data_IF_610469448432
#
_entry.id   IF_610469448432
#
_cell.length_a   1.000
_cell.length_b   1.000
_cell.length_c   1.000
_cell.angle_alpha   90.00
_cell.angle_beta   90.00
_cell.angle_gamma   90.00
#
_symmetry.space_group_name_H-M   'P 1'
#
loop_
_entity.id
_entity.type
_entity.pdbx_description
1 polymer ?
#
# COMPACT_ATOMS: atom_id res chain seq x y z
N UNK A 1 -9.44 -2.96 3.74
CA UNK A 1 -8.98 -2.24 5.16
C UNK A 1 -7.87 -3.09 6.01
N UNK A 2 -7.64 -3.15 7.12
CA UNK A 2 -6.75 -4.50 7.72
C UNK A 2 -6.54 -4.18 9.19
N UNK A 3 -6.28 -4.80 10.21
CA UNK A 3 -6.04 -5.12 11.09
C UNK A 3 -4.83 -4.00 11.93
N UNK A 4 -5.00 -3.24 12.97
CA UNK A 4 -4.08 -3.03 13.94
C UNK A 4 -3.70 -3.87 15.02
N UNK A 5 -2.08 -3.55 15.08
CA UNK A 5 -1.15 -4.57 16.09
C UNK A 5 -1.57 -4.06 17.72
N UNK A 6 -2.55 -2.94 17.71
CA UNK A 6 -3.15 -2.28 19.22
C UNK A 6 -5.13 -3.28 19.00
N UNK A 7 -5.01 -4.30 18.13
CA UNK A 7 -6.14 -4.54 18.23
C UNK A 7 -7.71 -3.53 17.63
N UNK A 8 -7.34 -2.74 17.07
CA UNK A 8 -8.63 -2.05 15.99
C UNK A 8 -8.31 -2.45 14.30
N UNK A 9 -9.55 -2.43 14.05
CA UNK A 9 -9.58 -2.26 12.40
C UNK A 9 -9.64 -0.98 11.48
N UNK A 10 -8.91 -1.29 11.31
CA UNK A 10 -9.17 0.12 9.83
C UNK A 10 -9.82 -0.43 8.85
N UNK A 11 -11.02 0.18 8.86
CA UNK A 11 -12.06 0.21 7.49
C UNK A 11 -11.77 1.87 6.79
N UNK A 12 -11.91 1.76 5.36
CA UNK A 12 -12.17 2.25 4.32
C UNK A 12 -13.01 2.83 3.75
N UNK A 13 -13.10 3.96 2.97
CA UNK A 13 -14.18 4.48 2.02
C UNK A 13 -13.12 4.31 0.20
N UNK A 14 -13.56 3.29 -0.35
CA UNK A 14 -12.54 3.21 -1.39
C UNK A 14 -12.41 4.15 -2.59
N UNK A 15 -13.80 4.71 -2.38
CA UNK A 15 -14.25 6.40 -3.54
C UNK A 15 -14.24 7.66 -2.87
N UNK A 16 -13.72 8.06 -3.50
CA UNK A 16 -13.64 10.03 -2.99
C UNK A 16 -14.97 10.67 -3.77
N UNK A 17 -15.47 11.24 -3.11
CA UNK A 17 -16.95 11.85 -3.25
C UNK A 17 -16.80 13.23 -2.40
N UNK A 18 -17.10 14.51 -3.16
CA UNK A 18 -17.22 15.26 -2.45
C UNK A 18 -18.30 15.36 -1.80
N UNK A 19 -18.71 16.23 -0.78
CA UNK A 19 -20.18 16.05 -0.06
C UNK A 19 -21.25 17.14 -0.73
N UNK A 20 -22.15 16.31 -1.44
CA UNK A 20 -23.39 16.72 -2.19
C UNK A 20 -23.32 15.91 -3.38
N UNK A 21 -22.50 15.12 -3.84
CA UNK A 21 -22.14 13.64 -4.75
C UNK A 21 -22.94 12.56 -4.46
N UNK A 22 -23.04 12.13 -5.84
CA UNK A 22 -24.79 11.04 -5.26
C UNK A 22 -25.10 10.87 -3.94
N UNK A 23 -25.78 11.85 -3.42
CA UNK A 23 -26.64 12.73 -2.53
C UNK A 23 -25.82 12.05 -0.45
N UNK A 24 -24.66 12.58 -0.78
CA UNK A 24 -23.99 11.92 0.20
C UNK A 24 -23.81 13.49 1.58
N UNK A 25 -24.17 13.24 2.23
CA UNK A 25 -24.16 14.54 3.55
C UNK A 25 -22.52 14.87 4.06
N UNK A 26 -21.99 13.52 3.60
CA UNK A 26 -20.47 13.93 3.77
C UNK A 26 -19.46 13.95 2.87
N UNK A 27 -17.99 14.42 2.63
CA UNK A 27 -17.03 14.23 1.80
C UNK A 27 -16.48 12.22 2.12
N UNK A 28 -16.01 11.31 1.35
CA UNK A 28 -15.57 10.36 1.25
C UNK A 28 -14.19 9.98 1.08
N UNK A 29 -13.76 8.89 1.47
CA UNK A 29 -12.33 8.92 0.99
C UNK A 29 -11.55 8.84 1.83
N UNK A 30 -12.07 8.19 3.15
CA UNK A 30 -11.25 8.33 4.16
C UNK A 30 -11.02 6.76 4.88
N UNK A 31 -10.04 6.64 5.59
CA UNK A 31 -10.19 5.72 6.88
C UNK A 31 -10.65 6.27 7.99
N UNK A 32 -11.29 5.05 9.13
CA UNK A 32 -11.32 5.07 9.80
C UNK A 32 -11.47 3.89 10.92
N UNK A 33 -10.92 3.52 12.40
CA UNK A 33 -10.58 3.22 13.43
C UNK A 33 -11.78 2.57 14.01
N UNK A 34 -12.01 1.20 13.75
CA UNK A 34 -12.94 0.25 14.51
C UNK A 34 -12.31 -0.06 15.70
N UNK A 35 -12.33 -0.07 17.11
CA UNK A 35 -12.01 -0.72 18.22
C UNK A 35 -12.80 -2.50 18.48
N UNK A 36 -11.93 -3.01 18.09
CA UNK A 36 -12.19 -4.60 18.46
C UNK A 36 -13.10 -4.94 19.75
N UNK A 37 -12.83 -4.41 20.68
CA UNK A 37 -13.21 -4.21 22.00
C UNK A 37 -14.07 -3.25 22.31
N UNK A 38 -14.64 -2.33 21.41
CA UNK A 38 -16.27 -1.81 21.18
C UNK A 38 -17.36 -2.59 21.89
N UNK A 39 -18.05 -1.72 22.51
CA UNK A 39 -19.82 -2.61 22.46
C UNK A 39 -20.69 -1.23 21.58
N UNK A 40 -21.20 -1.54 20.98
CA UNK A 40 -22.64 -0.83 20.49
C UNK A 40 -22.18 -0.23 19.38
N UNK A 41 -22.93 1.13 18.87
CA UNK A 41 -22.67 1.70 17.44
C UNK A 41 -21.06 2.52 17.85
N UNK A 42 -20.24 2.35 16.98
CA UNK A 42 -18.93 3.35 17.25
C UNK A 42 -19.24 5.02 16.72
N UNK A 43 -19.26 6.09 16.60
CA UNK A 43 -19.01 6.98 16.38
C UNK A 43 -17.99 6.72 14.73
N UNK A 44 -18.66 7.13 13.90
CA UNK A 44 -17.49 7.32 11.91
C UNK A 44 -16.47 8.26 12.31
N UNK A 45 -15.89 8.81 13.21
CA UNK A 45 -14.57 9.48 13.17
C UNK A 45 -13.73 9.46 11.76
N UNK A 46 -13.93 10.48 10.55
CA UNK A 46 -12.72 9.93 9.68
C UNK A 46 -11.33 10.49 10.17
N UNK A 47 -10.44 9.94 9.62
CA UNK A 47 -9.18 9.73 10.05
C UNK A 47 -8.50 10.64 8.53
N UNK A 48 -8.79 12.29 8.97
CA UNK A 48 -8.59 13.15 7.85
C UNK A 48 -6.77 13.90 7.21
N UNK A 49 -6.16 13.11 8.91
CA UNK A 49 -4.52 13.03 8.50
C UNK A 49 -4.40 12.08 7.79
N UNK A 50 -4.91 11.00 7.02
CA UNK A 50 -4.29 9.74 6.55
C UNK A 50 -4.37 10.29 5.43
N UNK A 51 -5.24 11.15 5.05
CA UNK A 51 -5.50 11.35 3.42
C UNK A 51 -6.96 11.15 2.74
N UNK A 52 -7.53 11.89 1.64
CA UNK A 52 -8.66 11.30 1.45
C UNK A 52 -8.13 10.86 -0.55
N UNK A 53 -8.36 9.66 -0.40
CA UNK A 53 -8.28 8.58 -1.77
C UNK A 53 -9.03 7.40 -1.72
N UNK A 54 -8.54 6.72 -3.03
CA UNK A 54 -9.32 5.15 -3.15
C UNK A 54 -8.73 4.67 -2.35
N UNK A 55 -8.45 4.58 -0.98
CA UNK A 55 -7.93 3.47 0.32
C UNK A 55 -8.30 2.11 0.02
N UNK A 56 -7.36 1.21 -0.61
CA UNK A 56 -7.48 -0.36 -0.28
C UNK A 56 -7.28 -1.05 0.62
N UNK A 57 -5.86 -1.40 1.14
CA UNK A 57 -5.45 -2.09 1.86
C UNK A 57 -4.43 -0.99 2.89
N UNK A 58 -4.20 -2.10 4.37
CA UNK A 58 -3.37 -1.00 5.01
C UNK A 58 -2.63 -2.40 5.87
N UNK A 59 -0.99 -1.87 5.97
CA UNK A 59 -0.27 -2.50 6.53
C UNK A 59 0.58 -1.38 7.92
N UNK A 60 0.49 -2.16 8.95
CA UNK A 60 1.03 -1.56 10.07
C UNK A 60 2.07 -1.62 10.76
N UNK A 61 3.31 -0.99 10.74
CA UNK A 61 4.56 -1.30 11.40
C UNK A 61 4.61 -1.58 12.86
N UNK A 62 4.54 -2.66 13.44
CA UNK A 62 4.35 -2.99 14.46
C UNK A 62 5.77 -2.05 15.47
N UNK A 63 6.72 -1.93 14.76
CA UNK A 63 8.08 -1.34 15.43
C UNK A 63 8.15 -0.11 15.62
N UNK A 64 7.56 0.49 14.55
CA UNK A 64 7.82 2.19 14.23
C UNK A 64 6.54 2.60 14.33
N UNK A 65 5.71 2.01 13.90
CA UNK A 65 3.64 2.21 14.39
C UNK A 65 3.48 2.96 12.61
N UNK A 66 4.34 3.17 11.79
CA UNK A 66 4.37 3.30 10.44
C UNK A 66 2.96 2.96 9.80
N UNK A 67 1.96 3.46 9.25
CA UNK A 67 0.79 3.37 8.82
C UNK A 67 1.04 2.80 6.97
N UNK A 68 1.36 1.71 6.51
CA UNK A 68 1.19 2.17 4.94
C UNK A 68 0.01 1.50 4.41
N UNK A 69 -0.51 2.33 3.12
CA UNK A 69 -1.52 2.45 2.00
C UNK A 69 -1.24 2.18 0.74
N UNK A 70 -2.45 1.51 0.51
CA UNK A 70 -2.72 1.59 -1.27
C UNK A 70 -3.82 2.30 -1.69
N UNK A 71 -3.21 2.41 -2.92
CA UNK A 71 -4.27 3.42 -3.61
C UNK A 71 -4.92 2.49 -4.93
N UNK A 72 -5.95 2.35 -4.86
CA UNK A 72 -6.42 1.33 -6.07
C UNK A 72 -7.17 2.45 -7.14
N UNK A 73 -6.01 2.80 -8.29
CA UNK A 73 -5.88 3.72 -9.01
C UNK A 73 -5.09 2.79 -10.05
N UNK A 74 -5.57 3.53 -11.36
CA UNK A 74 -4.75 2.99 -12.75
C UNK A 74 -3.61 3.89 -12.48
N UNK A 75 -3.23 5.13 -11.86
CA UNK A 75 -2.32 6.00 -11.20
C UNK A 75 -2.29 6.55 -10.29
N UNK A 76 -2.26 5.82 -9.30
CA UNK A 76 -2.38 5.39 -7.63
C UNK A 76 -1.10 5.43 -7.31
N UNK A 77 -0.87 5.84 -5.94
CA UNK A 77 0.46 5.89 -4.97
C UNK A 77 0.54 4.95 -4.18
N UNK A 78 1.96 4.79 -3.84
CA UNK A 78 2.15 3.77 -2.15
C UNK A 78 2.16 5.26 -1.22
N UNK A 79 1.24 5.52 -0.15
CA UNK A 79 1.82 5.68 1.11
C UNK A 79 2.18 5.69 2.08
N UNK A 80 2.41 6.59 3.16
CA UNK A 80 3.08 5.96 4.55
C UNK A 80 2.61 7.45 4.97
N UNK A 81 2.20 6.44 6.53
CA UNK A 81 1.29 7.68 7.51
C UNK A 81 2.40 7.33 8.80
N UNK A 82 2.75 8.29 9.66
CA UNK A 82 3.33 8.41 10.61
C UNK A 82 3.04 9.26 11.41
N UNK A 83 1.99 8.56 12.32
CA UNK A 83 1.33 9.05 13.32
C UNK A 83 2.14 10.11 14.23
N UNK A 84 1.43 11.10 14.79
CA UNK A 84 2.00 11.98 15.94
C UNK A 84 2.38 11.24 17.02
N UNK A 85 1.05 10.35 17.47
CA UNK A 85 1.41 9.62 18.63
C UNK A 85 1.52 8.16 18.41
N UNK A 86 2.63 7.44 18.43
CA UNK A 86 2.08 5.97 18.35
C UNK A 86 0.59 5.06 18.85
N UNK A 87 -0.31 4.48 17.98
CA UNK A 87 -1.27 3.73 18.44
C UNK A 87 -2.35 4.24 18.66
N UNK A 88 -2.26 5.89 18.31
CA UNK A 88 -3.65 7.22 18.25
C UNK A 88 -3.77 7.84 17.38
N UNK A 89 -4.06 6.95 16.19
CA UNK A 89 -4.36 7.79 14.53
C UNK A 89 -5.11 9.27 14.38
N UNK A 90 -6.04 9.14 15.33
CA UNK A 90 -6.83 10.25 15.55
C UNK A 90 -5.98 11.66 16.12
N UNK A 91 -5.06 10.92 16.76
CA UNK A 91 -4.14 12.11 16.67
C UNK A 91 -3.35 13.49 15.88
N UNK A 92 -3.68 12.79 14.59
CA UNK A 92 -3.45 13.02 13.31
C UNK A 92 -1.83 12.70 12.96
N UNK A 93 -1.01 13.24 12.32
CA UNK A 93 0.67 12.60 11.67
C UNK A 93 0.46 13.46 10.48
N UNK A 94 1.83 12.58 10.14
CA UNK A 94 2.14 13.28 8.42
C UNK A 94 1.75 12.29 7.35
N UNK A 95 1.29 12.67 6.12
CA UNK A 95 1.28 11.94 5.32
C UNK A 95 2.38 11.94 4.10
N UNK A 96 3.22 11.07 3.56
CA UNK A 96 3.58 10.87 2.89
C UNK A 96 3.61 10.33 1.86
N UNK A 97 3.92 10.07 0.43
CA UNK A 97 4.36 9.19 -0.79
C UNK A 97 5.58 8.58 -1.57
N UNK A 98 5.51 7.44 -1.82
CA UNK A 98 6.80 7.03 -2.39
C UNK A 98 7.39 7.62 -3.53
N UNK A 99 9.17 8.00 -3.15
CA UNK A 99 9.74 8.12 -4.57
C UNK A 99 11.13 7.48 -5.27
N UNK A 100 11.24 6.51 -6.28
CA UNK A 100 12.65 6.24 -6.37
C UNK A 100 13.64 7.17 -6.63
N UNK A 101 14.69 6.86 -5.68
CA UNK A 101 15.89 8.06 -6.00
C UNK A 101 17.08 7.21 -7.01
N UNK A 102 16.95 5.66 -7.19
CA UNK A 102 18.06 5.49 -7.65
C UNK A 102 17.23 4.81 -9.17
N UNK A 103 16.10 5.45 -9.67
CA UNK A 103 15.65 5.13 -10.79
C UNK A 103 15.34 6.42 -11.12
N UNK A 104 15.86 7.68 -11.29
CA UNK A 104 14.95 9.01 -11.73
C UNK A 104 14.04 9.31 -12.04
N UNK A 105 14.34 8.66 -13.80
CA UNK A 105 13.38 8.51 -15.09
C UNK A 105 12.33 7.53 -14.35
N UNK A 106 12.34 7.12 -13.85
CA UNK A 106 10.84 6.12 -13.62
C UNK A 106 10.02 6.85 -13.22
N UNK A 107 8.55 6.72 -13.69
CA UNK A 107 7.64 7.67 -13.17
C UNK A 107 6.47 6.32 -12.96
N UNK A 108 6.78 5.48 -13.35
CA UNK A 108 5.72 4.10 -12.85
C UNK A 108 6.42 3.08 -12.76
N UNK A 109 5.79 2.29 -12.01
CA UNK A 109 6.54 0.99 -11.42
C UNK A 109 5.61 -0.31 -12.39
N UNK A 110 4.67 0.11 -13.00
CA UNK A 110 3.95 -0.77 -14.14
C UNK A 110 4.66 -1.16 -15.26
N UNK A 111 5.69 -1.15 -15.73
CA UNK A 111 6.72 -1.79 -16.51
C UNK A 111 5.81 -1.67 -18.22
N UNK A 112 4.99 -0.78 -18.69
CA UNK A 112 4.51 -0.32 -19.85
C UNK A 112 5.32 0.68 -20.46
N UNK A 113 6.09 1.72 -19.55
CA UNK A 113 6.40 2.50 -20.28
C UNK A 113 8.10 2.15 -21.05
N UNK A 114 8.74 3.57 -21.42
CA UNK A 114 10.63 3.48 -21.56
C UNK A 114 11.36 3.10 -20.74
N UNK A 115 10.91 3.32 -19.18
CA UNK A 115 11.47 2.86 -18.33
C UNK A 115 10.83 1.72 -17.47
N UNK A 116 11.86 0.33 -17.20
CA UNK A 116 11.63 -0.41 -16.35
C UNK A 116 12.12 -0.28 -14.86
N UNK A 117 11.08 -0.88 -13.72
CA UNK A 117 11.12 -1.36 -12.81
C UNK A 117 12.03 -2.45 -12.95
N UNK A 118 13.03 -2.85 -12.62
CA UNK A 118 13.96 -4.26 -12.88
C UNK A 118 13.31 -5.60 -11.39
N UNK A 119 13.12 -6.36 -12.13
CA UNK A 119 12.74 -7.39 -11.41
C UNK A 119 13.87 -8.00 -10.47
N UNK A 120 13.39 -8.21 -9.27
CA UNK A 120 14.17 -8.91 -7.80
C UNK A 120 15.75 -7.60 -7.68
N UNK A 121 15.95 -6.49 -7.73
CA UNK A 121 16.65 -5.69 -7.64
C UNK A 121 15.89 -4.04 -6.87
N UNK A 122 16.68 -4.64 -5.72
CA UNK A 122 16.27 -3.28 -4.45
C UNK A 122 16.55 -2.09 -4.97
N UNK A 123 15.44 -1.56 -4.81
CA UNK A 123 15.80 0.01 -5.41
C UNK A 123 15.92 1.32 -4.23
N UNK A 124 16.56 2.16 -3.83
CA UNK A 124 16.26 2.71 -3.07
C UNK A 124 15.27 3.96 -3.05
N UNK A 125 14.78 4.01 -1.77
CA UNK A 125 13.51 5.11 -2.21
C UNK A 125 13.95 6.27 -0.92
N UNK A 126 12.66 7.01 -1.45
CA UNK A 126 13.11 8.53 0.19
C UNK A 126 11.22 8.63 0.04
N UNK A 127 10.75 9.08 1.11
CA UNK A 127 9.29 9.54 1.26
C UNK A 127 8.81 10.74 1.47
N UNK A 128 8.24 11.76 0.49
CA UNK A 128 7.48 13.02 0.09
C UNK A 128 6.79 13.20 0.86
N UNK A 129 6.82 14.42 2.07
CA UNK A 129 5.32 14.81 2.84
C UNK A 129 4.25 15.23 1.74
N UNK A 130 3.48 14.83 2.17
CA UNK A 130 1.96 15.40 1.68
C UNK A 130 1.49 16.81 2.52
N UNK A 131 0.96 17.73 2.06
CA UNK A 131 0.16 18.58 2.73
C UNK A 131 -0.98 18.78 1.97
N UNK A 132 -2.02 19.37 2.97
CA UNK A 132 -3.61 19.46 2.41
C UNK A 132 -4.00 17.97 2.36
N UNK A 133 -3.92 17.19 3.32
CA UNK A 133 -4.12 15.77 2.62
C UNK A 133 -5.72 15.57 3.09
N UNK A 134 -6.49 16.28 3.22
CA UNK A 134 -8.23 16.03 3.22
C UNK A 134 -8.06 16.80 1.93
N UNK A 135 -8.39 15.94 1.20
CA UNK A 135 -8.23 16.36 -0.29
C UNK A 135 -9.75 15.70 -1.01
N UNK A 136 -10.77 16.14 -0.51
CA UNK A 136 -12.08 15.42 -1.43
C UNK A 136 -12.42 15.95 -2.41
N UNK A 137 -11.44 16.65 -3.69
CA UNK A 137 -11.41 16.74 -4.94
C UNK A 137 -10.32 15.38 -5.73
N UNK A 138 -10.54 15.05 -4.75
CA UNK A 138 -9.43 13.79 -5.47
C UNK A 138 -8.25 14.10 -6.54
N UNK A 139 -7.22 14.89 -5.66
CA UNK A 139 -6.26 15.33 -6.44
C UNK A 139 -4.96 14.75 -5.78
N UNK A 140 -4.93 14.35 -4.72
CA UNK A 140 -4.09 13.56 -4.05
C UNK A 140 -2.56 13.27 -4.81
N UNK A 141 -3.05 11.81 -5.18
CA UNK A 141 -2.26 11.06 -6.20
C UNK A 141 -1.65 12.27 -7.60
N UNK A 142 -2.46 13.13 -7.83
CA UNK A 142 -1.66 14.39 -8.90
C UNK A 142 -0.53 15.60 -8.46
N UNK A 143 -0.89 15.74 -7.13
CA UNK A 143 0.47 16.39 -6.40
C UNK A 143 1.49 15.61 -6.05
N UNK A 144 1.37 14.19 -5.63
CA UNK A 144 2.47 13.33 -5.10
C UNK A 144 3.01 13.25 -6.29
N UNK A 145 2.51 13.10 -7.46
CA UNK A 145 3.76 12.55 -8.61
C UNK A 145 4.43 14.26 -9.26
N UNK A 146 3.68 15.12 -9.14
CA UNK A 146 4.19 16.60 -9.09
C UNK A 146 5.77 16.82 -8.46
N UNK A 147 5.52 16.76 -7.12
CA UNK A 147 6.62 16.10 -6.30
C UNK A 147 7.64 15.14 -6.70
N UNK A 148 7.29 14.33 -7.73
CA UNK A 148 8.15 13.01 -8.14
C UNK A 148 7.63 11.75 -6.94
N UNK A 149 7.10 11.48 -6.86
CA UNK A 149 6.32 10.18 -5.95
C UNK A 149 6.33 9.30 -7.40
N UNK A 150 6.72 8.13 -7.71
CA UNK A 150 6.41 7.27 -8.79
C UNK A 150 4.76 6.47 -8.55
N UNK A 151 4.41 6.33 -9.88
CA UNK A 151 2.51 5.60 -9.71
C UNK A 151 3.05 4.27 -9.43
N UNK A 152 1.97 3.98 -9.00
CA UNK A 152 1.75 2.52 -8.19
C UNK A 152 0.50 2.27 -9.53
N UNK A 153 0.41 0.86 -9.68
CA UNK A 153 -0.69 0.65 -11.26
C UNK A 153 -1.97 0.02 -10.04
N UNK A 154 -2.84 0.11 -9.74
CA UNK A 154 -4.02 -0.33 -8.98
C UNK A 154 -3.26 -1.06 -7.75
N UNK A 155 -2.69 -0.89 -6.71
CA UNK A 155 -2.80 -1.20 -5.66
C UNK A 155 -3.37 -1.47 -4.24
N UNK A 156 -3.48 -3.05 -4.37
CA UNK A 156 -4.15 -3.44 -3.74
C UNK A 156 -3.67 -3.92 -2.23
N UNK A 157 -3.67 -5.52 -2.13
CA UNK A 157 -3.46 -6.28 -0.68
C UNK A 157 -2.34 -5.75 -0.48
N UNK A 158 -2.19 -5.91 0.83
CA UNK A 158 -0.71 -5.76 1.69
C UNK A 158 -0.51 -6.61 2.81
N UNK A 159 0.31 -7.46 3.13
CA UNK A 159 0.85 -7.89 4.63
C UNK A 159 2.19 -7.54 5.12
N UNK A 160 2.39 -7.24 6.11
CA UNK A 160 3.54 -7.27 7.03
C UNK A 160 4.10 -8.80 7.05
N UNK A 161 5.60 -9.39 7.01
CA UNK A 161 6.34 -9.90 7.36
C UNK A 161 7.48 -9.49 8.26
N UNK A 162 7.10 -10.42 9.43
CA UNK A 162 8.64 -9.93 10.42
C UNK A 162 9.29 -11.04 10.64
N UNK A 163 10.66 -10.82 10.57
CA UNK A 163 11.82 -11.63 11.49
C UNK A 163 11.38 -12.71 12.55
N UNK A 164 12.44 -13.27 12.49
CA UNK A 164 12.72 -14.42 13.42
C UNK A 164 12.49 -13.58 15.30
N UNK A 165 12.61 -11.98 15.11
CA UNK A 165 13.05 -11.68 16.42
C UNK A 165 11.57 -10.53 16.41
N UNK A 166 10.73 -10.98 15.85
CA UNK A 166 9.24 -9.97 15.33
C UNK A 166 9.55 -8.64 15.07
N UNK A 167 10.65 -8.44 14.30
CA UNK A 167 10.47 -7.22 13.95
C UNK A 167 10.02 -6.95 12.49
N UNK A 168 9.41 -6.47 12.21
CA UNK A 168 9.15 -6.17 10.72
C UNK A 168 10.21 -6.20 9.49
N UNK A 169 10.34 -7.00 8.72
CA UNK A 169 11.05 -7.07 7.65
C UNK A 169 10.95 -6.83 6.25
N UNK A 170 9.64 -7.16 5.91
CA UNK A 170 8.93 -6.64 4.75
C UNK A 170 8.02 -6.32 4.58
N UNK A 171 7.03 -5.16 4.11
CA UNK A 171 5.84 -5.10 3.99
C UNK A 171 4.97 -5.88 2.21
N UNK A 172 5.07 -6.50 2.21
CA UNK A 172 4.15 -6.92 1.02
C UNK A 172 3.17 -6.16 0.52
N UNK A 173 3.07 -6.01 -1.10
CA UNK A 173 2.41 -4.83 -1.57
C UNK A 173 1.90 -5.78 -3.15
N UNK A 174 0.61 -5.95 -3.63
CA UNK A 174 -0.15 -6.43 -4.98
C UNK A 174 -0.29 -5.39 -5.25
N UNK A 175 -0.05 -5.49 -6.88
CA UNK A 175 -0.42 -4.54 -7.76
C UNK A 175 -0.94 -4.86 -8.88
N UNK A 176 -3.01 -4.88 -8.87
CA UNK A 176 -3.21 -5.64 -9.29
C UNK A 176 -3.26 -6.43 -11.21
N UNK A 177 -3.04 -4.70 -11.55
CA UNK A 177 -2.89 -4.91 -13.08
C UNK A 177 -1.68 -4.40 -13.56
N UNK A 178 -0.76 -4.28 -12.93
CA UNK A 178 0.64 -3.86 -13.45
C UNK A 178 1.51 -5.17 -14.14
N UNK A 179 2.55 -4.52 -14.61
CA UNK A 179 2.93 -5.55 -15.60
C UNK A 179 3.06 -5.52 -16.89
N UNK A 180 3.92 -5.76 -17.69
CA UNK A 180 4.17 -5.68 -19.29
C UNK A 180 2.54 -5.91 -19.59
N UNK A 181 1.92 -7.30 -19.63
CA UNK A 181 1.03 -7.55 -19.87
C UNK A 181 -0.19 -7.50 -18.77
N UNK A 182 -0.05 -6.74 -17.90
CA UNK A 182 -1.15 -6.09 -16.94
C UNK A 182 -1.78 -7.14 -16.30
N UNK A 183 -0.98 -7.90 -15.45
CA UNK A 183 -1.56 -9.23 -14.90
C UNK A 183 -1.47 -9.28 -13.44
N UNK A 184 -0.18 -8.16 -13.19
CA UNK A 184 -0.04 -8.58 -11.82
C UNK A 184 1.53 -7.94 -11.31
N UNK A 185 1.78 -7.42 -10.22
CA UNK A 185 3.37 -7.60 -9.63
C UNK A 185 2.90 -7.27 -8.25
N UNK A 186 3.72 -8.52 -8.02
CA UNK A 186 3.84 -8.34 -6.50
C UNK A 186 5.77 -7.56 -5.63
N UNK A 187 5.25 -6.54 -4.85
CA UNK A 187 6.33 -6.24 -4.36
C UNK A 187 6.70 -6.05 -3.33
N UNK A 188 8.17 -5.83 -2.69
CA UNK A 188 8.32 -5.85 -1.13
C UNK A 188 8.55 -4.59 -0.86
N UNK A 189 8.43 -3.95 0.23
CA UNK A 189 9.24 -2.82 0.72
C UNK A 189 10.16 -2.80 2.23
N UNK A 190 11.38 -3.22 2.16
CA UNK A 190 11.99 -2.94 3.66
C UNK A 190 12.22 -1.76 4.14
N UNK A 191 11.45 -1.21 4.93
CA UNK A 191 11.77 0.04 6.21
C UNK A 191 12.75 -0.14 6.36
N UNK A 192 13.50 1.42 5.97
CA UNK A 192 14.49 1.64 7.27
C UNK A 192 15.11 1.22 8.36
N UNK A 193 15.92 0.99 8.82
CA UNK A 193 16.44 1.06 10.62
C UNK A 193 15.79 2.42 11.09
N UNK A 194 16.13 3.03 10.77
CA UNK A 194 15.29 4.88 10.99
C UNK A 194 13.79 5.43 10.47
N UNK A 195 13.12 4.13 10.38
CA UNK A 195 12.05 4.25 9.57
C UNK A 195 10.66 5.59 10.40
N UNK A 196 10.48 6.65 9.35
CA UNK A 196 10.00 7.77 10.11
C UNK A 196 11.13 8.73 11.08
N UNK A 197 12.02 8.27 11.36
CA UNK A 197 12.78 8.77 12.67
C UNK A 197 14.12 9.52 11.62
N UNK A 198 14.61 10.79 12.06
CA UNK A 198 16.34 11.04 12.09
C UNK A 198 17.16 10.12 11.21
N UNK A 199 18.02 10.28 10.70
CA UNK A 199 19.05 9.45 10.07
C UNK A 199 17.87 8.09 9.02
N UNK A 200 16.79 8.50 8.73
CA UNK A 200 16.59 7.64 7.56
C UNK A 200 16.73 7.84 5.63
N UNK A 201 17.65 9.22 6.00
CA UNK A 201 17.88 9.71 4.15
C UNK A 201 19.22 9.17 4.47
N UNK A 202 19.99 9.22 5.27
CA UNK A 202 21.43 8.45 5.52
C UNK A 202 21.20 6.50 5.38
N UNK A 203 20.21 5.97 5.43
CA UNK A 203 20.00 4.69 5.47
C UNK A 203 18.06 4.20 4.80
N UNK A 204 17.93 4.77 3.76
CA UNK A 204 16.99 4.87 3.77
C UNK A 204 16.26 3.20 2.81
N UNK A 205 15.14 3.00 3.17
CA UNK A 205 14.04 2.12 2.72
C UNK A 205 14.32 1.19 0.89
N UNK A 206 14.25 0.15 1.00
CA UNK A 206 14.67 -0.05 -0.41
C UNK A 206 13.03 -1.06 -0.98
N UNK A 207 12.39 -0.42 -2.15
CA UNK A 207 11.45 -0.99 -2.75
C UNK A 207 12.19 -2.14 -4.01
N UNK A 208 11.07 -3.38 -3.99
CA UNK A 208 12.04 -4.47 -5.35
C UNK A 208 10.97 -4.98 -5.12
N UNK A 209 10.64 -5.48 -6.61
CA UNK A 209 10.06 -5.63 -7.44
C UNK A 209 10.26 -7.32 -7.14
N UNK A 210 9.59 -7.88 -6.47
CA UNK A 210 9.66 -9.52 -6.49
C UNK A 210 9.39 -10.06 -7.33
N UNK A 211 7.93 -10.17 -7.68
CA UNK A 211 7.39 -11.30 -8.96
C UNK A 211 6.27 -10.22 -9.77
N UNK A 212 6.72 -10.42 -11.64
CA UNK A 212 5.60 -10.44 -12.64
C UNK A 212 5.59 -10.62 -13.63
N UNK A 213 4.32 -11.99 -13.40
CA UNK A 213 4.27 -13.31 -14.21
C UNK A 213 4.08 -13.09 -15.21
N UNK A 214 3.46 -12.11 -15.99
CA UNK A 214 3.72 -11.81 -17.69
C UNK A 214 3.08 -13.14 -18.16
N UNK A 215 2.48 -14.06 -17.68
CA UNK A 215 2.05 -15.20 -18.09
C UNK A 215 0.52 -15.37 -17.05
N UNK A 216 -0.78 -15.82 -18.06
CA UNK A 216 -1.75 -16.00 -17.48
C UNK A 216 -2.18 -17.06 -16.70
N UNK A 217 -1.37 -18.19 -17.46
CA UNK A 217 -1.70 -19.45 -16.57
C UNK A 217 -0.36 -19.51 -15.31
N UNK A 218 0.05 -18.28 -14.75
CA UNK A 218 0.77 -18.07 -13.47
C UNK A 218 0.20 -17.64 -12.22
N UNK A 219 -0.05 -16.39 -12.84
CA UNK A 219 -1.23 -15.18 -12.03
C UNK A 219 -2.29 -14.64 -12.81
N UNK A 220 -3.32 -14.36 -12.62
CA UNK A 220 -4.05 -12.99 -13.19
C UNK A 220 -4.60 -12.06 -12.53
N UNK A 221 -4.11 -11.06 -12.26
CA UNK A 221 -5.05 -9.57 -11.46
C UNK A 221 -5.38 -10.41 -10.00
N UNK A 222 -4.04 -10.43 -9.49
CA UNK A 222 -3.93 -10.69 -7.89
C UNK A 222 -4.50 -9.75 -6.97
N UNK A 223 -5.06 -9.65 -6.29
CA UNK A 223 -6.26 -8.69 -5.41
C UNK A 223 -5.92 -8.64 -3.88
N UNK A 224 -5.83 -9.48 -3.09
CA UNK A 224 -5.37 -9.31 -2.06
C UNK A 224 -4.64 -10.76 -1.45
N UNK A 225 -3.53 -10.60 -0.37
CA UNK A 225 -2.57 -11.54 0.16
C UNK A 225 -2.32 -11.40 1.11
N UNK A 226 -1.85 -12.72 1.29
CA UNK A 226 -1.46 -13.20 2.44
C UNK A 226 -0.13 -13.83 2.79
N UNK A 227 0.78 -13.93 3.89
CA UNK A 227 1.86 -14.79 4.07
C UNK A 227 1.75 -15.92 4.95
N UNK A 228 1.97 -17.25 3.74
CA UNK A 228 1.69 -18.28 4.86
C UNK A 228 2.99 -18.68 5.92
N UNK A 229 2.40 -19.56 6.62
CA UNK A 229 3.17 -20.22 7.67
C UNK A 229 5.01 -20.53 7.29
N UNK A 230 4.69 -21.45 6.07
CA UNK A 230 5.95 -22.07 5.50
C UNK A 230 6.94 -20.50 4.20
N UNK A 231 6.67 -19.43 4.76
CA UNK A 231 7.40 -18.08 3.95
C UNK A 231 6.34 -18.09 2.58
N UNK A 232 5.48 -19.12 1.78
CA UNK A 232 4.83 -18.24 0.54
C UNK A 232 3.76 -17.15 0.69
N UNK A 233 3.92 -17.15 -0.17
CA UNK A 233 2.50 -15.63 -0.45
C UNK A 233 1.58 -16.55 -0.73
N UNK A 234 -0.10 -16.23 -0.29
CA UNK A 234 -0.95 -16.60 -1.04
C UNK A 234 -1.78 -15.55 -1.38
N UNK A 235 -1.83 -15.65 -2.92
CA UNK A 235 -2.45 -14.61 -3.71
C UNK A 235 -4.13 -15.02 -3.97
N UNK A 236 -4.98 -14.14 -3.67
CA UNK A 236 -6.47 -14.10 -4.31
C UNK A 236 -6.34 -13.44 -6.02
N UNK A 237 -6.86 -14.57 -6.81
CA UNK A 237 -7.16 -13.33 -8.00
C UNK A 237 -8.53 -13.10 -7.81
N UNK A 238 -8.71 -11.42 -8.34
CA UNK A 238 -9.95 -10.95 -9.09
C UNK A 238 -9.69 -10.34 -10.59
N UNK A 239 -10.48 -11.89 -11.36
CA UNK A 239 -10.68 -11.60 -12.65
C UNK A 239 -11.96 -12.14 -12.87
N UNK A 240 -12.57 -11.69 -14.20
CA UNK A 240 -14.12 -11.72 -14.61
C UNK A 240 -13.97 -13.50 -15.06
N UNK A 241 -13.36 -14.82 -15.09
CA UNK A 241 -13.47 -15.79 -14.88
C UNK A 241 -13.54 -16.55 -14.06
N UNK A 242 -12.80 -17.48 -13.80
CA UNK A 242 -12.22 -18.81 -12.50
C UNK A 242 -11.46 -18.16 -12.02
N UNK A 243 -11.26 -17.50 -10.88
CA UNK A 243 -10.55 -16.78 -9.51
C UNK A 243 -9.69 -18.45 -8.87
N UNK A 244 -8.74 -18.17 -8.75
CA UNK A 244 -7.76 -18.93 -8.04
C UNK A 244 -6.71 -18.25 -6.97
N UNK A 245 -6.48 -19.40 -5.94
CA UNK A 245 -5.84 -18.68 -4.79
C UNK A 245 -4.65 -19.67 -5.60
N UNK A 246 -3.45 -18.67 -5.50
CA UNK A 246 -1.99 -18.61 -6.00
C UNK A 246 -1.28 -18.60 -5.05
N UNK A 247 -0.33 -19.50 -4.77
CA UNK A 247 0.52 -19.67 -3.62
C UNK A 247 2.13 -19.31 -5.06
N UNK A 248 2.97 -18.26 -3.84
CA UNK A 248 3.91 -17.92 -4.50
C UNK A 248 5.29 -17.72 -3.64
N UNK A 249 5.85 -19.36 -4.41
CA UNK A 249 7.27 -19.41 -3.24
C UNK A 249 8.35 -18.44 -2.60
N UNK A 250 9.14 -18.28 -1.68
CA UNK A 250 9.88 -17.41 -1.67
C UNK A 250 11.27 -17.17 -3.00
N UNK A 251 11.43 -18.05 -3.56
CA UNK A 251 12.07 -18.04 -4.88
C UNK A 251 11.52 -17.68 -5.91
N UNK A 252 9.79 -17.42 -5.87
CA UNK A 252 9.81 -16.17 -6.97
C UNK A 252 8.77 -17.93 -7.71
N UNK A 253 8.44 -18.99 -7.51
CA UNK A 253 7.85 -19.92 -8.35
C UNK A 253 6.64 -20.28 -7.79
N UNK A 254 5.49 -20.22 -8.95
CA UNK A 254 3.72 -20.47 -8.31
C UNK A 254 3.04 -21.87 -8.58
N UNK A 255 2.52 -22.08 -7.40
CA UNK A 255 1.08 -23.20 -7.81
C UNK A 255 0.13 -23.13 -7.57
N UNK A 256 -0.91 -23.34 -8.16
CA UNK A 256 -2.41 -23.48 -7.72
C UNK A 256 -2.56 -24.16 -6.61
N UNK A 257 -3.76 -23.54 -6.07
CA UNK A 257 -4.49 -24.79 -4.57
C UNK A 257 -5.63 -25.34 -4.51
#
# INVERSE_FOLDING_TARGET
GGMSPWSSCISFEEWVFSKGQQGLSHSHGYCFEVPAQGHGLQAALPLTAMGSFNHEAVAIDPDSGAVYLTEDRADGLFYRFLPAVRGQLSAGGKLQTLAITSLPQLTSTGNRGAAEFPLQTPQVVKWVTMNGVDAPADDLRHRGRRQGAVQFVRGEGMVVEQDKHGRTARIWIMCTTGGKQGLGQVFYYEPSVYEGKPGEEEKPGRLTLFSEPNNPELLRNGDNLALMPNGDLLVCEDHQRLQRLVGITASGEYYVL
#
